data_IF_083106882062
#
_entry.id   IF_083106882062
#
_cell.length_a   1.000
_cell.length_b   1.000
_cell.length_c   1.000
_cell.angle_alpha   90.00
_cell.angle_beta   90.00
_cell.angle_gamma   90.00
#
_symmetry.space_group_name_H-M   'P 1'
#
loop_
_entity.id
_entity.type
_entity.pdbx_description
1 polymer ?
#
# COMPACT_ATOMS: atom_id res chain seq x y z
N UNK A 1 -14.65 -20.33 -2.09
CA UNK A 1 -14.29 -19.20 -1.11
C UNK A 1 -14.22 -17.70 -1.81
N UNK A 2 -14.77 -16.62 -0.70
CA UNK A 2 -14.65 -15.48 -1.14
C UNK A 2 -13.90 -14.95 -1.71
N UNK A 3 -13.25 -14.06 -2.77
CA UNK A 3 -12.05 -14.17 -3.27
C UNK A 3 -11.94 -12.38 -3.00
N UNK A 4 -10.57 -12.61 -2.12
CA UNK A 4 -9.89 -11.56 -1.50
C UNK A 4 -8.48 -10.87 -2.17
N UNK A 5 -8.44 -9.45 -2.66
CA UNK A 5 -7.93 -9.21 -3.72
C UNK A 5 -6.81 -8.41 -2.18
N UNK A 6 -5.24 -8.84 -1.88
CA UNK A 6 -4.57 -8.57 -1.08
C UNK A 6 -3.01 -8.27 -1.67
N UNK A 7 -3.10 -6.65 -1.51
CA UNK A 7 -1.50 -5.85 -1.86
C UNK A 7 -1.09 -5.86 -0.62
N UNK A 8 0.78 -6.03 -0.94
CA UNK A 8 1.49 -5.41 0.50
C UNK A 8 2.32 -4.84 -0.23
N UNK A 9 3.22 -3.93 0.35
CA UNK A 9 3.99 -2.91 0.44
C UNK A 9 4.99 -2.82 1.13
N UNK A 10 6.16 -2.92 0.66
CA UNK A 10 7.46 -2.37 1.76
C UNK A 10 8.53 -2.34 0.43
N UNK A 11 9.62 -2.21 1.30
CA UNK A 11 10.77 -1.30 0.49
C UNK A 11 12.12 -3.15 0.44
N UNK A 12 11.67 -3.44 1.62
CA UNK A 12 12.24 -5.12 1.53
C UNK A 12 11.69 -5.90 0.49
N UNK A 13 12.33 -7.04 -0.41
CA UNK A 13 11.92 -7.88 -0.96
C UNK A 13 10.88 -8.76 0.24
N UNK A 14 9.83 -9.46 0.13
CA UNK A 14 9.01 -10.41 0.64
C UNK A 14 8.60 -11.24 -0.48
N UNK A 15 8.54 -12.67 0.15
CA UNK A 15 7.85 -13.82 -0.63
C UNK A 15 6.28 -13.75 -0.61
N UNK A 16 5.65 -13.53 -1.34
CA UNK A 16 4.23 -13.65 -1.49
C UNK A 16 3.84 -15.16 -2.21
N UNK A 17 3.43 -15.98 -1.38
CA UNK A 17 2.79 -17.46 -2.06
C UNK A 17 1.51 -16.46 -3.42
N UNK A 18 2.30 -17.37 -4.50
CA UNK A 18 1.54 -17.37 -5.50
C UNK A 18 -0.08 -17.44 -5.65
N UNK A 19 -0.88 -16.75 -6.45
CA UNK A 19 -2.08 -16.15 -5.89
C UNK A 19 -2.74 -15.80 -4.20
N UNK A 20 -2.22 -15.57 -3.40
CA UNK A 20 -2.63 -15.13 -2.65
C UNK A 20 -2.46 -13.51 -2.39
N UNK A 21 -1.42 -13.00 -2.95
CA UNK A 21 -1.49 -11.39 -2.70
C UNK A 21 0.01 -10.71 -3.94
N UNK A 22 0.01 -9.58 -4.05
CA UNK A 22 0.81 -9.15 -5.05
C UNK A 22 1.36 -8.06 -3.96
N UNK A 23 2.80 -8.64 -3.82
CA UNK A 23 4.02 -7.70 -3.12
C UNK A 23 4.39 -6.35 -4.22
N UNK A 24 4.33 -5.10 -3.72
CA UNK A 24 5.21 -4.19 -4.35
C UNK A 24 6.07 -3.84 -4.01
N UNK A 25 7.15 -3.33 -4.10
CA UNK A 25 8.55 -3.09 -3.55
C UNK A 25 8.36 -1.84 -3.75
N UNK A 26 7.58 -0.71 -2.89
CA UNK A 26 7.56 0.36 -2.75
C UNK A 26 7.27 1.02 -1.48
N UNK A 27 8.04 1.97 -1.23
CA UNK A 27 7.64 3.03 -0.28
C UNK A 27 6.97 3.85 0.29
N UNK A 28 5.94 4.34 1.26
CA UNK A 28 4.80 5.14 1.19
C UNK A 28 5.35 6.95 1.60
N UNK A 29 4.93 7.02 0.69
CA UNK A 29 5.52 9.05 1.04
C UNK A 29 5.08 9.70 0.53
N UNK A 30 5.38 11.70 0.06
CA UNK A 30 4.66 12.21 -0.44
C UNK A 30 5.61 12.50 -2.00
N UNK A 31 6.71 11.31 -2.48
CA UNK A 31 7.04 11.50 -3.09
C UNK A 31 8.73 12.57 -3.45
N UNK A 32 8.62 13.51 -2.44
CA UNK A 32 9.76 14.39 -1.98
C UNK A 32 11.09 13.92 -1.17
N UNK A 33 11.24 13.12 -1.02
CA UNK A 33 12.37 11.92 -0.21
C UNK A 33 12.80 10.17 -0.05
N UNK A 34 13.59 10.18 0.21
CA UNK A 34 14.50 9.54 -1.10
C UNK A 34 13.54 8.03 -1.47
N UNK A 35 13.98 7.91 -2.86
CA UNK A 35 13.38 7.00 -3.68
C UNK A 35 12.10 6.43 -3.67
N UNK A 36 11.60 7.25 -4.52
CA UNK A 36 10.10 7.00 -5.26
C UNK A 36 8.98 6.45 -4.57
N UNK A 37 9.13 7.46 -3.26
CA UNK A 37 8.01 6.85 -2.68
C UNK A 37 6.65 7.37 -2.84
N UNK A 38 5.68 6.79 -2.78
CA UNK A 38 4.29 6.95 -3.24
C UNK A 38 3.02 7.06 -2.62
N UNK A 39 2.08 8.24 -2.77
CA UNK A 39 1.25 8.63 -1.97
C UNK A 39 0.45 7.55 -2.08
N UNK A 40 -0.52 6.78 -0.92
CA UNK A 40 -1.82 7.07 -0.90
C UNK A 40 -2.64 6.89 -2.04
N UNK A 41 -3.18 8.20 -2.00
CA UNK A 41 -3.49 8.62 -3.90
C UNK A 41 -3.17 7.98 -5.09
N UNK A 42 -1.88 8.40 -5.02
CA UNK A 42 -1.29 7.40 -6.17
C UNK A 42 -1.37 5.90 -6.33
N UNK A 43 -1.12 5.33 -5.62
CA UNK A 43 -1.73 4.00 -5.27
C UNK A 43 -3.09 3.40 -5.28
N UNK A 44 -4.05 3.99 -5.10
CA UNK A 44 -4.96 3.53 -5.48
C UNK A 44 -5.43 3.90 -6.89
N UNK A 45 -4.65 4.84 -7.67
CA UNK A 45 -4.72 5.40 -9.10
C UNK A 45 -4.07 4.10 -9.90
N UNK A 46 -3.09 4.04 -9.28
CA UNK A 46 -2.64 2.83 -10.40
C UNK A 46 -2.62 1.54 -10.23
N UNK A 47 -3.57 1.23 -9.16
CA UNK A 47 -4.33 0.09 -8.81
C UNK A 47 -5.68 0.09 -9.53
N UNK A 48 -6.32 0.79 -9.95
CA UNK A 48 -7.70 1.34 -10.35
C UNK A 48 -8.91 0.94 -9.35
N UNK A 49 -8.39 1.52 -8.06
CA UNK A 49 -9.15 1.12 -6.67
C UNK A 49 -9.78 2.50 -6.47
N UNK A 50 -10.29 4.10 -7.20
CA UNK A 50 -10.10 4.77 -6.22
C UNK A 50 -11.12 5.34 -6.46
N UNK A 51 -11.90 4.24 -6.64
CA UNK A 51 -14.01 3.82 -6.59
C UNK A 51 -14.53 2.63 -5.73
N UNK A 52 -13.47 2.03 -5.03
CA UNK A 52 -13.58 0.56 -4.55
C UNK A 52 -13.45 0.82 -2.85
N UNK A 53 -14.35 -0.26 -2.29
CA UNK A 53 -14.21 -0.37 -0.51
C UNK A 53 -12.94 -0.88 -0.01
N UNK A 54 -12.41 -0.68 0.61
CA UNK A 54 -10.84 -1.24 1.45
C UNK A 54 -11.44 -1.67 2.35
N UNK A 55 -11.67 -2.94 2.46
CA UNK A 55 -12.40 -4.08 3.65
C UNK A 55 -11.27 -3.48 4.76
N UNK A 56 -10.07 -4.09 4.40
CA UNK A 56 -9.01 -4.32 5.36
C UNK A 56 -7.89 -3.36 5.15
N UNK A 57 -7.23 -2.30 6.20
CA UNK A 57 -6.00 -1.74 5.69
C UNK A 57 -4.94 -1.97 7.16
N UNK A 58 -4.34 -2.61 6.78
CA UNK A 58 -3.05 -2.58 7.93
C UNK A 58 -1.67 -1.84 7.47
N UNK A 59 -1.40 -0.92 8.75
CA UNK A 59 -0.08 -0.31 8.47
C UNK A 59 0.62 -0.44 9.39
N UNK A 60 2.04 -0.73 9.53
CA UNK A 60 3.27 -0.93 9.93
C UNK A 60 4.20 -0.41 9.67
N UNK A 61 4.78 0.62 10.30
CA UNK A 61 5.82 1.58 9.41
C UNK A 61 6.25 2.20 10.36
N UNK A 62 7.82 2.63 10.36
CA UNK A 62 8.42 2.88 11.91
C UNK A 62 8.41 4.35 11.65
N UNK A 63 7.64 5.12 12.61
CA UNK A 63 7.50 6.78 12.86
C UNK A 63 6.94 7.38 11.91
N UNK A 64 5.82 6.56 11.02
CA UNK A 64 4.87 7.32 10.35
C UNK A 64 3.36 7.13 10.24
N UNK A 65 3.00 6.32 11.16
CA UNK A 65 1.62 5.70 11.56
C UNK A 65 0.57 7.11 11.18
N UNK A 66 0.52 7.81 12.20
CA UNK A 66 -0.04 8.99 12.02
C UNK A 66 0.24 9.86 11.27
N UNK A 67 0.89 9.89 10.72
CA UNK A 67 1.06 10.82 9.38
C UNK A 67 0.59 10.24 8.05
N UNK A 68 0.57 9.02 8.31
CA UNK A 68 -0.19 8.33 7.15
C UNK A 68 -1.22 8.22 7.10
N UNK A 69 -2.46 8.47 8.27
CA UNK A 69 -3.86 8.45 8.31
C UNK A 69 -4.49 9.84 7.58
N UNK A 70 -5.26 9.59 6.67
CA UNK A 70 -5.53 10.99 5.95
C UNK A 70 -6.54 11.58 7.22
N UNK A 71 -6.13 12.75 7.68
CA UNK A 71 -6.91 13.24 8.27
C UNK A 71 -8.30 13.79 7.26
N UNK A 72 -9.43 13.19 7.96
CA UNK A 72 -10.56 13.55 7.49
C UNK A 72 -10.69 14.70 7.64
#
# INVERSE_FOLDING_TARGET
MPHCEIHTFDQNRHVCPNNICVFHQITFGNGTHPNNSKSWTTILEELGHTQRKIDVLKIDIEGGEYSFFPFL
#
